data_IF_337247478853
#
_entry.id   IF_337247478853
#
_cell.length_a   1.000
_cell.length_b   1.000
_cell.length_c   1.000
_cell.angle_alpha   90.00
_cell.angle_beta   90.00
_cell.angle_gamma   90.00
#
_symmetry.space_group_name_H-M   'P 1'
#
loop_
_entity.id
_entity.type
_entity.pdbx_description
1 polymer ?
#
# COMPACT_ATOMS: atom_id res chain seq x y z
N UNK A 1 -0.71 5.53 11.62
CA UNK A 1 -1.83 5.25 10.62
C UNK A 1 -1.34 3.73 10.09
N UNK A 2 -2.51 3.42 9.57
CA UNK A 2 -2.42 1.73 8.77
C UNK A 2 -3.39 1.79 7.68
N UNK A 3 -2.53 1.79 6.97
CA UNK A 3 -2.66 0.97 5.59
C UNK A 3 -3.47 -0.18 5.51
N UNK A 4 -4.80 -0.28 5.02
CA UNK A 4 -5.14 -1.91 5.19
C UNK A 4 -4.71 -2.36 4.50
N UNK A 5 -3.95 -3.36 4.02
CA UNK A 5 -3.41 -4.54 3.32
C UNK A 5 -3.77 -5.57 2.86
N UNK A 6 -4.66 -6.43 2.73
CA UNK A 6 -4.87 -7.63 2.81
C UNK A 6 -3.89 -8.35 2.77
N UNK A 7 -3.75 -9.76 3.04
CA UNK A 7 -3.08 -10.92 2.73
C UNK A 7 -3.41 -11.69 1.51
N UNK A 8 -2.92 -11.91 0.06
CA UNK A 8 -2.97 -12.15 -0.57
C UNK A 8 -2.14 -13.37 -1.37
N UNK A 9 -3.02 -14.59 -1.84
CA UNK A 9 -2.27 -15.48 -2.42
C UNK A 9 -1.49 -14.70 -4.00
N UNK A 10 0.08 -15.27 -3.47
CA UNK A 10 1.18 -15.66 -4.39
C UNK A 10 0.66 -15.64 -5.71
N UNK A 11 0.20 -16.57 -5.66
CA UNK A 11 0.00 -16.85 -7.11
C UNK A 11 -1.17 -15.79 -7.83
N UNK A 12 -1.93 -15.28 -7.16
CA UNK A 12 -2.86 -14.05 -7.63
C UNK A 12 -1.58 -13.06 -8.48
N UNK A 13 -1.19 -12.89 -6.95
CA UNK A 13 -0.12 -11.55 -7.42
C UNK A 13 0.74 -11.51 -8.18
N UNK A 14 1.24 -13.46 -8.66
CA UNK A 14 2.54 -13.04 -9.89
C UNK A 14 1.58 -13.65 -10.93
N UNK A 15 0.28 -13.86 -10.72
CA UNK A 15 -0.68 -14.25 -11.86
C UNK A 15 -0.78 -13.35 -13.12
N UNK A 16 -1.02 -13.59 -14.28
CA UNK A 16 -1.26 -12.94 -15.39
C UNK A 16 -2.75 -11.65 -15.32
N UNK A 17 -2.65 -10.94 -15.44
CA UNK A 17 -3.92 -9.30 -15.30
C UNK A 17 -5.13 -10.35 -15.61
N UNK A 18 -5.60 -11.01 -16.37
CA UNK A 18 -6.42 -11.71 -16.24
C UNK A 18 -7.33 -12.28 -14.87
N UNK A 19 -6.39 -12.94 -14.74
CA UNK A 19 -6.39 -14.05 -12.88
C UNK A 19 -6.99 -12.80 -12.06
N UNK A 20 -5.79 -11.91 -11.79
CA UNK A 20 -6.19 -11.11 -11.24
C UNK A 20 -7.35 -10.46 -11.01
N UNK A 21 -7.75 -9.65 -12.05
CA UNK A 21 -9.16 -9.30 -11.89
C UNK A 21 -10.16 -9.78 -12.06
N UNK A 22 -10.23 -10.82 -12.42
CA UNK A 22 -11.03 -12.04 -11.75
C UNK A 22 -10.94 -12.44 -10.17
N UNK A 23 -10.00 -12.10 -9.98
CA UNK A 23 -9.36 -11.95 -7.91
C UNK A 23 -10.29 -11.21 -7.59
N UNK A 24 -9.98 -9.92 -8.37
CA UNK A 24 -10.52 -8.45 -7.49
C UNK A 24 -11.65 -8.20 -7.32
N UNK A 25 -12.78 -9.47 -8.55
CA UNK A 25 -13.81 -8.83 -8.46
C UNK A 25 -14.51 -10.12 -7.31
N UNK A 26 -14.31 -10.80 -6.43
CA UNK A 26 -14.52 -11.27 -5.53
C UNK A 26 -13.76 -11.08 -4.20
N UNK A 27 -12.73 -10.08 -4.27
CA UNK A 27 -12.03 -9.32 -2.57
C UNK A 27 -13.41 -8.69 -2.27
N UNK A 28 -13.51 -8.94 -0.95
CA UNK A 28 -14.38 -7.63 -0.19
C UNK A 28 -13.95 -6.49 0.00
N UNK A 29 -11.94 -6.42 0.23
CA UNK A 29 -11.88 -5.43 1.28
C UNK A 29 -11.27 -4.47 -0.20
N UNK A 30 -11.20 -3.24 -0.25
CA UNK A 30 -11.39 -2.25 -1.04
C UNK A 30 -9.81 -2.24 -1.49
N UNK A 31 -8.56 -2.35 -0.58
CA UNK A 31 -7.61 -2.16 -0.65
C UNK A 31 -7.00 -3.42 -1.54
N UNK A 32 -7.70 -4.81 -0.98
CA UNK A 32 -7.10 -6.19 -2.26
C UNK A 32 -7.77 -5.93 -3.74
N UNK A 33 -8.97 -5.52 -3.56
CA UNK A 33 -9.56 -5.07 -5.06
C UNK A 33 -8.93 -4.12 -5.56
N UNK A 34 -8.26 -3.21 -5.22
CA UNK A 34 -7.31 -2.14 -5.63
C UNK A 34 -5.92 -2.42 -6.23
N UNK A 35 -5.76 -3.37 -5.30
CA UNK A 35 -3.91 -3.89 -5.44
C UNK A 35 -4.03 -4.68 -6.69
N UNK A 36 -5.26 -5.94 -6.99
CA UNK A 36 -5.70 -6.44 -7.79
C UNK A 36 -5.63 -6.39 -9.02
N UNK A 37 -6.32 -5.09 -9.34
CA UNK A 37 -6.21 -4.04 -10.34
C UNK A 37 -5.00 -3.44 -11.09
N UNK A 38 -4.26 -3.47 -10.18
CA UNK A 38 -2.88 -2.77 -10.75
C UNK A 38 -1.77 -3.78 -11.41
N UNK A 39 -1.31 -2.74 -12.11
CA UNK A 39 -0.36 -3.03 -13.23
C UNK A 39 0.57 -4.68 -12.42
N UNK A 40 1.29 -5.78 -12.99
CA UNK A 40 1.72 -6.84 -12.66
C UNK A 40 3.43 -6.29 -11.26
N UNK A 41 3.69 -5.25 -12.44
CA UNK A 41 4.73 -4.66 -11.68
C UNK A 41 4.40 -4.15 -10.26
N UNK A 42 3.66 -3.76 -10.01
CA UNK A 42 2.96 -3.06 -8.53
C UNK A 42 3.07 -4.63 -7.99
N UNK A 43 2.00 -5.12 -8.20
CA UNK A 43 1.21 -6.52 -7.52
C UNK A 43 3.12 -7.74 -6.93
N UNK A 44 3.56 -7.54 -8.18
CA UNK A 44 5.07 -7.95 -7.67
C UNK A 44 5.95 -7.37 -6.47
N UNK A 45 5.92 -6.13 -6.96
CA UNK A 45 6.79 -4.88 -5.98
C UNK A 45 6.38 -5.55 -4.38
N UNK A 46 4.50 -5.24 -4.48
CA UNK A 46 3.85 -5.47 -3.22
C UNK A 46 4.41 -6.96 -2.75
N UNK A 47 4.02 -7.94 -3.22
CA UNK A 47 4.62 -9.54 -2.84
C UNK A 47 6.14 -9.19 -2.44
N UNK A 48 7.14 -8.71 -3.10
CA UNK A 48 8.33 -8.77 -2.66
C UNK A 48 8.61 -8.53 -1.80
N UNK A 49 8.48 -7.17 -1.25
CA UNK A 49 8.51 -5.86 0.00
C UNK A 49 7.70 -6.37 1.12
N UNK A 50 6.21 -6.47 0.85
CA UNK A 50 5.55 -6.48 1.98
C UNK A 50 5.25 -7.82 2.27
N UNK A 51 4.76 -8.53 1.68
CA UNK A 51 4.92 -10.09 1.99
C UNK A 51 6.62 -10.97 1.94
N UNK A 52 7.54 -10.18 1.63
CA UNK A 52 8.61 -10.60 2.08
C UNK A 52 9.30 -10.26 3.57
N UNK A 53 8.76 -8.82 4.03
CA UNK A 53 8.96 -8.76 5.56
C UNK A 53 7.75 -8.13 6.08
N UNK A 54 6.81 -9.32 6.40
CA UNK A 54 5.80 -9.09 7.57
C UNK A 54 6.02 -8.92 8.40
N UNK A 55 6.72 -9.34 9.02
CA UNK A 55 7.35 -9.20 9.96
C UNK A 55 8.29 -7.37 10.75
N UNK A 56 8.11 -6.59 9.64
CA UNK A 56 8.94 -5.32 9.89
C UNK A 56 7.33 -4.06 9.73
N UNK A 57 7.95 -3.97 11.12
CA UNK A 57 6.60 -2.64 11.29
C UNK A 57 6.67 -1.74 10.18
N UNK A 58 5.60 -1.24 9.74
CA UNK A 58 5.07 -0.06 8.94
C UNK A 58 5.55 -0.29 7.34
N UNK A 59 6.22 -2.22 7.17
CA UNK A 59 6.62 -2.11 5.75
C UNK A 59 5.36 -1.76 4.58
N UNK A 60 4.06 -2.08 4.97
CA UNK A 60 2.98 -1.73 3.93
C UNK A 60 3.04 -0.23 3.71
N UNK A 61 3.61 0.69 4.75
CA UNK A 61 2.92 1.97 4.46
C UNK A 61 4.48 2.83 3.60
N UNK A 62 5.37 2.11 4.32
CA UNK A 62 6.43 2.76 3.59
C UNK A 62 6.61 2.34 1.93
N UNK A 63 6.26 0.84 1.89
CA UNK A 63 6.02 0.10 0.26
C UNK A 63 5.05 1.33 -0.42
N UNK A 64 3.88 2.03 0.49
CA UNK A 64 2.82 2.89 -0.75
C UNK A 64 3.42 4.11 -0.40
N UNK A 65 4.23 4.56 0.11
CA UNK A 65 4.73 6.18 0.21
C UNK A 65 5.48 6.20 -1.07
N UNK A 66 6.39 5.23 -1.41
CA UNK A 66 7.11 5.20 -2.22
C UNK A 66 7.18 4.47 -3.57
N UNK A 67 6.02 4.00 -3.83
CA UNK A 67 5.02 4.37 -5.26
C UNK A 67 4.97 5.55 -6.20
N UNK A 68 5.05 5.29 -7.62
CA UNK A 68 5.18 6.38 -8.58
C UNK A 68 3.70 6.84 -7.87
N UNK A 69 3.57 8.27 -8.09
CA UNK A 69 2.43 9.72 -8.29
C UNK A 69 1.06 8.59 -8.58
N UNK A 70 1.25 7.92 -9.90
CA UNK A 70 0.04 7.71 -10.33
C UNK A 70 -0.52 6.21 -9.69
N UNK A 71 0.16 5.79 -9.12
CA UNK A 71 -0.16 4.54 -8.15
C UNK A 71 -0.83 4.68 -7.02
N UNK A 72 0.02 5.82 -6.29
CA UNK A 72 -0.52 6.59 -5.17
C UNK A 72 -1.83 7.38 -5.11
N UNK A 73 -1.84 8.09 -6.54
CA UNK A 73 -3.43 8.92 -6.80
C UNK A 73 -4.43 8.02 -7.16
N UNK A 74 -3.95 6.86 -7.16
CA UNK A 74 -5.09 5.95 -7.63
C UNK A 74 -5.49 5.30 -6.43
N UNK A 75 -4.51 4.81 -5.54
CA UNK A 75 -5.21 4.32 -4.49
C UNK A 75 -6.19 5.50 -3.41
N UNK A 76 -5.78 6.78 -3.51
CA UNK A 76 -6.37 7.90 -2.82
C UNK A 76 -7.94 7.98 -3.58
N UNK A 77 -7.56 7.87 -4.91
CA UNK A 77 -9.16 7.96 -5.42
C UNK A 77 -10.04 6.75 -5.33
N UNK A 78 -9.56 5.35 -5.27
CA UNK A 78 -10.12 4.26 -5.37
C UNK A 78 -10.55 3.39 -4.02
N UNK A 79 -10.20 4.07 -3.08
CA UNK A 79 -9.46 3.32 -1.54
C UNK A 79 -10.30 4.39 -0.76
N UNK A 80 -9.40 5.59 -0.47
CA UNK A 80 -9.10 6.33 0.95
C UNK A 80 -10.36 7.15 0.18
N UNK A 81 -10.77 7.78 -0.91
CA UNK A 81 -11.75 9.08 -1.22
C UNK A 81 -13.19 8.02 -1.13
N UNK A 82 -13.15 6.72 -1.29
CA UNK A 82 -14.30 5.94 -1.74
C UNK A 82 -14.94 5.16 -0.32
N UNK A 83 -14.16 5.36 0.81
CA UNK A 83 -14.33 5.25 2.16
C UNK A 83 -15.82 6.66 2.52
N UNK A 84 -16.64 5.71 3.58
CA UNK A 84 -17.76 6.49 4.47
C UNK A 84 -16.91 7.52 5.38
N UNK A 85 -15.31 7.23 5.83
CA UNK A 85 -15.15 8.09 6.58
C UNK A 85 -13.51 8.10 6.34
N UNK A 86 -13.45 8.93 5.07
CA UNK A 86 -12.41 9.58 4.20
C UNK A 86 -10.83 9.83 5.62
N UNK A 87 -9.92 8.99 5.31
CA UNK A 87 -8.68 9.33 6.32
C UNK A 87 -7.87 10.43 5.34
N UNK A 88 -8.47 11.39 5.85
CA UNK A 88 -7.53 13.24 5.02
C UNK A 88 -6.35 12.82 5.33
N UNK A 89 -5.87 12.28 6.73
CA UNK A 89 -4.32 12.56 6.71
C UNK A 89 -3.37 11.47 6.14
N UNK A 90 -3.99 10.06 5.31
CA UNK A 90 -3.97 9.30 4.79
C UNK A 90 -3.62 10.14 2.83
N UNK A 91 -4.57 10.70 2.46
CA UNK A 91 -5.04 11.50 1.34
C UNK A 91 -3.70 12.68 1.42
N UNK A 92 -3.41 13.41 2.81
CA UNK A 92 -2.80 14.54 2.58
C UNK A 92 -1.39 13.81 1.99
N UNK A 93 -0.82 13.27 2.78
CA UNK A 93 0.53 12.28 3.25
C UNK A 93 1.00 12.00 1.21
N UNK A 94 0.08 11.14 0.99
CA UNK A 94 0.28 10.54 -0.27
C UNK A 94 0.26 11.48 -1.34
N UNK A 95 -0.18 12.30 -1.31
CA UNK A 95 -0.49 14.07 -2.08
C UNK A 95 0.92 14.61 -2.20
N UNK A 96 1.44 14.56 -1.21
CA UNK A 96 2.83 15.41 -1.04
C UNK A 96 3.60 15.20 -1.92
N UNK A 97 4.70 15.85 -2.35
CA UNK A 97 6.17 15.71 -3.13
C UNK A 97 6.87 14.37 -2.31
N UNK A 98 7.90 14.19 -3.20
CA UNK A 98 8.52 12.94 -2.55
C UNK A 98 9.55 12.87 -1.60
N UNK A 99 10.32 14.59 -1.60
CA UNK A 99 11.28 14.15 -0.61
C UNK A 99 10.21 14.29 0.99
N UNK A 100 9.00 15.23 0.98
CA UNK A 100 7.92 15.09 2.36
C UNK A 100 7.89 13.99 2.57
N UNK A 101 7.45 12.99 1.67
CA UNK A 101 7.27 11.47 2.23
C UNK A 101 8.40 10.84 2.75
N UNK A 102 9.72 10.84 2.21
CA UNK A 102 10.90 10.40 2.24
C UNK A 102 11.31 11.09 3.97
N UNK A 103 11.20 11.91 4.17
CA UNK A 103 11.30 12.41 5.69
C UNK A 103 10.04 11.80 6.05
N UNK A 104 9.07 11.92 6.22
CA UNK A 104 8.27 11.37 6.65
C UNK A 104 8.53 9.57 7.49
N UNK A 105 8.81 8.86 5.90
CA UNK A 105 9.50 7.64 6.30
C UNK A 105 10.48 7.85 7.32
N UNK A 106 11.59 8.50 7.03
CA UNK A 106 12.99 8.12 7.99
C UNK A 106 12.36 8.74 9.49
N UNK A 107 11.81 9.67 9.86
CA UNK A 107 11.63 10.45 11.22
C UNK A 107 10.34 9.69 11.64
N UNK A 108 9.08 9.10 11.41
CA UNK A 108 8.07 8.75 11.71
C UNK A 108 8.27 7.22 11.45
N UNK A 109 8.25 6.69 10.72
CA UNK A 109 8.05 5.29 10.38
C UNK A 109 9.69 4.91 11.06
N UNK A 110 10.92 5.47 10.35
CA UNK A 110 12.45 4.77 10.63
C UNK A 110 12.11 4.77 12.08
N UNK A 111 12.51 6.09 12.80
CA UNK A 111 12.30 5.76 14.43
C UNK A 111 11.29 5.32 15.40
N UNK A 112 10.45 4.59 14.40
CA UNK A 112 9.86 3.46 15.41
C UNK A 112 10.70 2.01 15.88
N UNK A 113 11.51 1.85 15.14
CA UNK A 113 12.56 0.84 15.95
C UNK A 113 13.36 1.42 17.04
N UNK A 114 13.61 2.76 17.17
CA UNK A 114 14.59 3.31 18.40
C UNK A 114 14.25 3.38 19.58
N UNK A 115 12.33 4.20 19.80
CA UNK A 115 11.62 4.05 20.52
C UNK A 115 10.80 3.04 21.58
N UNK A 116 11.25 1.95 21.24
CA UNK A 116 10.79 0.13 21.92
C UNK A 116 11.66 -0.05 22.74
N UNK A 117 12.87 0.85 22.97
CA UNK A 117 14.20 0.15 24.10
C UNK A 117 14.43 1.33 24.89
N UNK A 118 13.34 1.60 25.71
CA UNK A 118 13.62 1.97 27.06
C UNK A 118 12.22 1.37 28.56
#
# INVERSE_FOLDING_TARGET
MAFGFPRMDKTVLLGPDALARMAARKASEPEARWLLQQPRSVRAGYLRTVLGAEDEPNVQEVWMLRQPRGVRASYVRTVLKADDAPNVQEIWLLGQLQAVRESYIREVLGDGSARREK
#
